data_IF_699821943722
#
_entry.id   IF_699821943722
#
_cell.length_a   1.000
_cell.length_b   1.000
_cell.length_c   1.000
_cell.angle_alpha   90.00
_cell.angle_beta   90.00
_cell.angle_gamma   90.00
#
_symmetry.space_group_name_H-M   'P 1'
#
loop_
_entity.id
_entity.type
_entity.pdbx_description
1 polymer ?
#
# COMPACT_ATOMS: atom_id res chain seq x y z
N UNK A 1 -53.60 1.07 -10.43
CA UNK A 1 -52.49 0.16 -10.39
C UNK A 1 -52.51 0.61 -8.75
N UNK A 2 -52.53 -0.33 -7.86
CA UNK A 2 -52.47 -0.02 -6.60
C UNK A 2 -50.81 -0.60 -6.28
N UNK A 3 -50.58 0.45 -5.24
CA UNK A 3 -49.46 0.33 -4.32
C UNK A 3 -49.31 0.75 -3.12
N UNK A 4 -50.13 0.88 -1.61
CA UNK A 4 -50.25 1.59 -0.85
C UNK A 4 -48.85 1.13 0.22
N UNK A 5 -48.22 2.58 0.33
CA UNK A 5 -46.92 2.68 1.38
C UNK A 5 -47.65 3.59 2.69
N UNK A 6 -48.36 3.43 3.63
CA UNK A 6 -48.75 3.90 4.85
C UNK A 6 -47.23 3.18 5.53
N UNK A 7 -46.02 4.31 6.01
CA UNK A 7 -45.77 3.82 7.35
C UNK A 7 -45.90 5.68 7.92
N UNK A 8 -46.37 5.32 9.30
CA UNK A 8 -46.74 6.40 10.20
C UNK A 8 -45.84 6.13 11.31
N UNK A 9 -45.20 7.48 11.83
CA UNK A 9 -45.21 7.33 13.25
C UNK A 9 -44.09 6.87 13.60
N UNK A 10 -43.11 7.76 14.79
CA UNK A 10 -42.95 8.88 15.59
C UNK A 10 -42.30 9.22 15.95
N UNK A 11 -42.10 10.85 16.19
CA UNK A 11 -41.52 12.03 16.67
C UNK A 11 -41.80 11.72 18.40
N UNK A 12 -40.31 11.29 18.90
CA UNK A 12 -40.44 11.73 20.32
C UNK A 12 -39.34 12.80 20.66
N UNK A 13 -39.64 13.88 20.26
CA UNK A 13 -39.21 15.24 21.31
C UNK A 13 -39.20 14.64 23.21
N UNK A 14 -38.03 14.75 23.19
CA UNK A 14 -37.64 14.20 24.49
C UNK A 14 -37.87 15.65 25.38
N UNK A 15 -38.32 16.43 25.80
CA UNK A 15 -37.68 17.85 26.14
C UNK A 15 -37.68 17.20 27.78
N UNK A 16 -36.35 17.56 28.24
CA UNK A 16 -36.35 17.06 29.62
C UNK A 16 -35.31 18.43 30.08
N UNK A 17 -36.15 19.37 30.73
CA UNK A 17 -35.59 20.95 31.10
C UNK A 17 -35.17 20.47 32.54
N UNK A 18 -33.90 19.94 32.83
CA UNK A 18 -33.20 20.52 33.96
C UNK A 18 -32.18 21.48 34.38
N UNK A 19 -32.68 22.20 34.90
CA UNK A 19 -31.49 23.10 35.43
C UNK A 19 -30.86 23.07 36.37
N UNK A 20 -29.64 22.62 36.15
CA UNK A 20 -28.82 22.34 37.28
C UNK A 20 -27.50 22.09 37.09
N UNK A 21 -26.47 23.45 37.11
CA UNK A 21 -25.07 22.91 36.94
C UNK A 21 -24.80 21.99 38.23
N UNK A 22 -24.14 20.97 37.77
CA UNK A 22 -23.00 20.44 38.13
C UNK A 22 -22.81 19.14 37.34
N UNK A 23 -22.30 19.21 35.84
CA UNK A 23 -21.46 18.29 35.11
C UNK A 23 -20.36 18.15 35.86
N UNK A 24 -19.87 17.34 36.49
CA UNK A 24 -18.69 17.08 37.21
C UNK A 24 -18.00 16.55 35.97
N UNK A 25 -16.85 16.76 35.79
CA UNK A 25 -15.87 16.26 34.07
C UNK A 25 -15.38 14.86 34.72
N UNK A 26 -16.55 13.95 34.54
CA UNK A 26 -15.90 12.72 34.31
C UNK A 26 -15.65 12.69 32.45
N UNK A 27 -14.64 13.53 32.43
CA UNK A 27 -13.67 12.91 31.23
C UNK A 27 -13.13 11.67 30.93
N UNK A 28 -14.20 10.85 31.15
CA UNK A 28 -13.57 9.73 30.95
C UNK A 28 -12.31 9.20 30.09
N UNK A 29 -11.11 9.18 30.78
CA UNK A 29 -10.16 8.18 30.38
C UNK A 29 -10.16 7.02 29.65
N UNK A 30 -10.22 7.66 28.60
CA UNK A 30 -10.20 6.62 27.66
C UNK A 30 -8.50 6.47 27.62
N UNK A 31 -8.25 5.62 28.62
CA UNK A 31 -7.09 4.09 28.42
C UNK A 31 -7.85 3.16 27.57
N UNK A 32 -7.49 3.09 26.52
CA UNK A 32 -7.21 1.90 25.75
C UNK A 32 -6.08 2.34 24.41
N UNK A 33 -4.56 2.73 24.83
CA UNK A 33 -4.18 1.86 24.31
C UNK A 33 -4.02 0.41 24.12
N UNK A 34 -5.03 0.39 22.78
CA UNK A 34 -4.91 -1.18 22.43
C UNK A 34 -3.64 -1.56 21.47
N UNK A 35 -2.60 -2.43 22.51
CA UNK A 35 -1.59 -2.63 21.59
C UNK A 35 -1.77 -3.96 20.64
N UNK A 36 -3.07 -3.37 19.65
CA UNK A 36 -3.28 -4.73 18.66
C UNK A 36 -2.83 -4.18 17.45
N UNK A 37 -2.95 -2.78 17.11
CA UNK A 37 -2.93 -2.13 15.78
C UNK A 37 -1.48 -2.16 14.64
N UNK A 38 -0.65 -2.86 15.62
CA UNK A 38 1.36 -2.89 15.38
C UNK A 38 1.45 -3.78 13.80
N UNK A 39 0.69 -4.26 13.25
CA UNK A 39 0.55 -5.34 12.27
C UNK A 39 -0.31 -4.65 10.91
N UNK A 40 -0.81 -3.77 10.83
CA UNK A 40 -1.69 -2.99 9.90
C UNK A 40 -0.95 -1.92 8.99
N UNK A 41 -1.21 -1.65 8.23
CA UNK A 41 -0.38 -0.36 7.19
C UNK A 41 -1.99 -0.01 6.35
N UNK A 42 -2.52 1.39 6.73
CA UNK A 42 -3.37 2.18 6.00
C UNK A 42 -2.59 3.14 5.04
N UNK A 43 -3.05 2.37 3.87
CA UNK A 43 -2.41 4.00 3.06
C UNK A 43 -3.67 4.95 2.84
N UNK A 44 -4.74 5.00 3.43
CA UNK A 44 -5.23 6.07 3.34
C UNK A 44 -5.28 7.73 3.35
N UNK A 45 -4.43 7.56 4.33
CA UNK A 45 -3.87 8.90 4.34
C UNK A 45 -2.50 9.29 4.50
N UNK A 46 -1.60 9.02 3.30
CA UNK A 46 -0.70 9.24 3.19
C UNK A 46 -0.12 10.65 3.28
N UNK A 47 0.91 10.76 3.81
CA UNK A 47 1.50 12.25 4.12
C UNK A 47 2.08 12.51 2.47
N UNK A 48 1.45 13.37 1.77
CA UNK A 48 1.77 13.71 0.68
C UNK A 48 2.66 15.01 0.06
N UNK A 49 2.63 15.74 1.20
CA UNK A 49 3.25 16.97 1.42
C UNK A 49 5.17 17.01 1.31
N UNK A 50 5.46 15.63 1.26
CA UNK A 50 7.47 15.74 0.27
C UNK A 50 7.26 14.34 -0.42
N UNK A 51 6.09 13.58 -1.14
CA UNK A 51 6.78 12.60 -1.81
C UNK A 51 6.55 13.43 -3.38
N UNK A 52 8.01 12.73 -4.19
CA UNK A 52 7.90 13.25 -5.24
C UNK A 52 7.01 13.16 -6.23
N UNK A 53 6.97 13.59 -7.08
CA UNK A 53 5.99 13.67 -8.18
C UNK A 53 7.39 12.71 -9.82
N UNK A 54 6.76 12.03 -10.35
CA UNK A 54 7.34 11.46 -11.39
C UNK A 54 7.18 12.16 -12.94
N UNK A 55 7.47 12.40 -13.68
CA UNK A 55 7.64 12.81 -14.58
C UNK A 55 6.45 12.61 -15.81
N UNK A 56 5.39 11.83 -15.60
CA UNK A 56 4.01 12.09 -15.77
C UNK A 56 3.12 13.12 -14.20
N UNK A 57 3.73 13.68 -13.25
CA UNK A 57 3.30 14.28 -12.36
C UNK A 57 2.16 13.16 -11.51
N UNK A 58 2.12 11.62 -11.62
CA UNK A 58 2.16 11.19 -10.43
C UNK A 58 2.87 10.91 -9.01
N UNK A 59 2.37 10.30 -8.26
CA UNK A 59 3.12 10.62 -6.65
C UNK A 59 3.75 9.15 -6.31
N UNK A 60 4.95 8.91 -5.84
CA UNK A 60 5.42 7.28 -5.76
C UNK A 60 6.04 7.32 -4.72
N UNK A 61 5.04 6.36 -3.51
CA UNK A 61 6.10 6.94 -1.97
C UNK A 61 5.88 5.42 -1.67
N UNK A 62 7.78 5.12 -1.44
CA UNK A 62 7.70 3.64 -1.01
C UNK A 62 8.07 3.99 0.67
N UNK A 63 7.57 2.94 1.28
CA UNK A 63 7.66 2.76 2.49
C UNK A 63 7.73 1.24 2.96
N UNK A 64 9.22 0.98 4.28
CA UNK A 64 9.95 0.04 4.49
C UNK A 64 9.29 -0.07 6.23
N UNK A 65 8.89 -0.72 6.29
CA UNK A 65 8.49 -1.75 7.79
C UNK A 65 9.91 -1.55 8.75
N UNK A 66 10.07 -1.26 9.27
CA UNK A 66 11.80 -0.94 10.33
C UNK A 66 11.30 -1.94 11.50
N UNK A 67 10.23 -2.70 12.40
CA UNK A 67 11.03 -3.55 13.17
C UNK A 67 9.62 -4.31 13.46
N UNK A 68 8.50 -4.13 11.82
CA UNK A 68 7.19 -5.37 12.32
C UNK A 68 7.16 -5.87 11.19
N UNK A 69 6.78 -6.78 10.94
CA UNK A 69 5.74 -7.77 9.78
C UNK A 69 4.70 -7.49 9.81
N UNK A 70 3.85 -6.64 8.39
CA UNK A 70 3.15 -5.81 8.43
C UNK A 70 2.12 -7.38 7.71
N UNK A 71 1.40 -7.42 8.39
CA UNK A 71 0.28 -8.82 8.08
C UNK A 71 -1.30 -8.53 6.90
N UNK A 72 -1.37 -7.31 7.09
CA UNK A 72 -2.27 -6.22 6.74
C UNK A 72 -1.88 -5.00 6.65
N UNK A 73 -2.70 -4.83 5.05
CA UNK A 73 -2.61 -3.46 4.23
C UNK A 73 -4.06 -3.10 4.21
N UNK A 74 -4.48 -2.12 4.57
CA UNK A 74 -5.73 -1.57 4.10
C UNK A 74 -5.84 0.05 3.60
N UNK A 75 -7.09 -0.01 2.89
CA UNK A 75 -6.96 1.77 2.64
C UNK A 75 -8.54 2.22 3.44
N UNK A 76 -8.14 2.95 4.51
CA UNK A 76 -9.10 3.85 5.34
C UNK A 76 -10.50 2.83 5.98
N UNK A 77 -9.46 1.80 5.98
CA UNK A 77 -10.27 0.64 7.07
C UNK A 77 -10.41 -0.69 6.32
N UNK A 78 -10.84 -0.37 5.04
CA UNK A 78 -10.89 -2.04 3.88
C UNK A 78 -9.89 -2.68 3.08
N UNK A 79 -9.91 -3.64 3.68
CA UNK A 79 -8.76 -4.77 3.20
C UNK A 79 -8.15 -4.95 1.68
N UNK A 80 -7.07 -4.43 1.87
CA UNK A 80 -5.99 -4.51 0.34
C UNK A 80 -5.52 -5.73 0.08
N UNK A 81 -4.81 -5.97 1.03
CA UNK A 81 -3.76 -7.72 1.50
C UNK A 81 -4.13 -7.55 2.69
N UNK A 82 -4.13 -9.44 3.19
CA UNK A 82 -3.94 -9.82 4.05
C UNK A 82 -2.98 -10.62 3.45
N UNK A 83 -1.79 -11.11 4.78
CA UNK A 83 -0.70 -12.23 4.33
C UNK A 83 -0.99 -13.57 4.56
N UNK A 84 -1.16 -14.23 3.79
CA UNK A 84 -1.46 -16.24 3.80
C UNK A 84 -0.15 -16.26 4.57
N UNK A 85 -0.33 -17.54 5.62
CA UNK A 85 0.88 -18.21 5.98
C UNK A 85 2.01 -17.88 6.86
N UNK A 86 2.54 -17.56 6.22
CA UNK A 86 4.51 -16.69 6.78
C UNK A 86 4.58 -15.71 5.96
N UNK A 87 3.58 -15.38 4.98
CA UNK A 87 4.01 -14.42 4.41
C UNK A 87 4.04 -13.05 5.24
N UNK A 88 5.00 -11.72 5.24
CA UNK A 88 4.92 -10.96 5.56
C UNK A 88 5.49 -9.38 4.33
N UNK A 89 4.69 -8.58 4.56
CA UNK A 89 5.13 -7.42 4.20
C UNK A 89 6.73 -6.58 4.26
N UNK A 90 7.26 -6.85 2.90
CA UNK A 90 8.67 -6.15 3.83
C UNK A 90 9.10 -4.74 2.99
N UNK A 91 8.34 -4.48 2.25
CA UNK A 91 8.19 -3.15 1.79
C UNK A 91 7.09 -2.72 0.87
N UNK A 92 6.61 -1.44 0.64
CA UNK A 92 4.93 -1.36 -0.03
C UNK A 92 5.46 0.11 -1.16
N UNK A 93 4.99 0.18 -2.23
CA UNK A 93 5.03 1.30 -2.96
C UNK A 93 3.99 1.14 -3.14
N UNK A 94 3.37 3.03 -3.05
CA UNK A 94 1.91 3.36 -3.40
C UNK A 94 2.10 4.79 -4.42
N UNK A 95 1.08 4.44 -5.72
CA UNK A 95 1.38 5.41 -6.83
C UNK A 95 -0.20 6.45 -6.20
N UNK A 96 -0.12 7.17 -6.65
CA UNK A 96 -1.21 7.81 -6.51
C UNK A 96 -1.05 8.66 -7.58
N UNK A 97 -2.72 9.00 -8.23
CA UNK A 97 -2.41 9.91 -9.80
C UNK A 97 -1.97 11.55 -9.52
N UNK A 98 -2.33 12.03 -7.88
CA UNK A 98 -1.20 13.25 -7.87
C UNK A 98 -1.26 13.48 -6.26
N UNK A 99 -1.00 14.50 -5.63
CA UNK A 99 -0.64 14.69 -3.96
C UNK A 99 -2.29 14.93 -3.46
N UNK A 100 -3.53 15.16 -4.26
CA UNK A 100 -4.54 15.36 -3.71
C UNK A 100 -5.63 14.40 -3.54
N UNK A 101 -5.43 13.28 -4.62
CA UNK A 101 -5.58 12.16 -5.14
C UNK A 101 -5.37 11.05 -4.05
N UNK A 102 -6.34 10.05 -4.10
CA UNK A 102 -5.79 8.89 -2.79
C UNK A 102 -5.01 8.00 -3.40
N UNK A 103 -4.85 7.07 -3.14
CA UNK A 103 -4.23 5.80 -3.88
C UNK A 103 -5.07 4.98 -4.67
N UNK A 104 -4.53 4.99 -6.56
CA UNK A 104 -4.71 4.15 -7.90
C UNK A 104 -4.17 3.03 -7.37
N UNK A 105 -3.00 2.07 -7.46
CA UNK A 105 -2.44 1.32 -7.24
C UNK A 105 -0.95 1.45 -5.73
N UNK A 106 -0.94 -0.02 -5.94
CA UNK A 106 0.01 -0.44 -4.58
C UNK A 106 0.54 -1.75 -5.35
N UNK A 107 1.97 -1.55 -4.89
CA UNK A 107 2.99 -3.17 -4.95
C UNK A 107 3.05 -3.69 -3.80
N UNK A 108 3.51 -4.35 -3.33
CA UNK A 108 4.07 -5.34 -2.00
C UNK A 108 4.72 -6.33 -2.36
N UNK A 109 6.44 -5.66 -1.81
CA UNK A 109 6.66 -7.00 -1.67
C UNK A 109 6.70 -7.62 -0.17
N UNK A 110 7.34 -8.91 -0.88
CA UNK A 110 6.41 -10.14 0.83
C UNK A 110 8.36 -10.94 0.88
N UNK A 111 8.24 -10.90 1.95
CA UNK A 111 9.11 -11.43 2.85
C UNK A 111 10.81 -11.38 2.47
N UNK A 112 10.92 -10.16 2.06
CA UNK A 112 12.36 -9.73 1.66
C UNK A 112 12.75 -9.39 0.12
N UNK A 113 11.28 -10.38 -0.33
CA UNK A 113 12.25 -10.54 -1.99
C UNK A 113 11.44 -9.36 -2.45
N UNK A 114 12.32 -9.23 -3.32
CA UNK A 114 11.85 -7.67 -4.35
C UNK A 114 11.40 -8.61 -5.66
N UNK A 115 11.29 -9.88 -6.04
CA UNK A 115 10.77 -10.27 -7.01
C UNK A 115 9.53 -10.78 -6.61
N UNK A 116 9.05 -11.34 -5.30
CA UNK A 116 8.28 -11.89 -4.69
C UNK A 116 7.27 -10.99 -4.39
N UNK A 117 6.31 -10.32 -5.44
CA UNK A 117 5.87 -9.04 -5.64
C UNK A 117 4.14 -9.58 -5.48
N UNK A 118 3.21 -8.81 -4.58
CA UNK A 118 1.59 -8.31 -4.83
C UNK A 118 1.17 -7.08 -5.99
N UNK A 119 0.90 -6.83 -6.96
CA UNK A 119 0.22 -5.84 -7.31
C UNK A 119 -1.48 -5.56 -7.61
N UNK A 120 -1.76 -4.58 -6.62
CA UNK A 120 -3.27 -3.87 -6.64
C UNK A 120 -3.36 -2.64 -7.52
N UNK A 121 -4.89 -2.41 -8.05
CA UNK A 121 -4.94 -1.30 -8.32
C UNK A 121 -6.81 -1.32 -7.67
N UNK A 122 -6.82 -0.12 -7.97
CA UNK A 122 -8.30 0.77 -7.55
C UNK A 122 -9.22 0.74 -8.39
N UNK A 123 -10.19 -0.28 -9.05
CA UNK A 123 -11.18 -0.28 -9.71
C UNK A 123 -12.57 0.21 -9.10
N UNK A 124 -13.11 1.62 -9.73
CA UNK A 124 -14.60 1.98 -9.26
C UNK A 124 -14.49 1.71 -7.79
N UNK A 125 -13.26 2.04 -7.24
CA UNK A 125 -13.13 2.31 -6.03
C UNK A 125 -12.77 0.99 -4.67
N UNK A 126 -13.03 -0.48 -5.83
CA UNK A 126 -12.51 -1.60 -4.88
C UNK A 126 -10.93 -2.35 -5.33
N UNK A 127 -10.62 -2.57 -4.57
CA UNK A 127 -9.20 -3.13 -4.71
C UNK A 127 -9.23 -4.43 -5.60
N UNK A 128 -8.04 -4.32 -6.33
CA UNK A 128 -8.37 -5.83 -7.28
C UNK A 128 -6.71 -5.94 -7.17
N UNK A 129 -6.26 -7.47 -7.21
CA UNK A 129 -4.87 -7.88 -7.35
C UNK A 129 -5.12 -8.08 -8.97
N UNK A 130 -3.32 -8.09 -9.49
CA UNK A 130 -2.99 -8.24 -10.43
C UNK A 130 -2.46 -9.36 -10.75
N UNK A 131 -2.96 -10.32 -11.27
CA UNK A 131 -2.78 -11.82 -11.83
C UNK A 131 -2.01 -11.83 -12.54
N UNK A 132 -0.90 -11.82 -12.39
CA UNK A 132 0.57 -12.37 -13.88
C UNK A 132 -0.24 -13.66 -14.60
N UNK A 133 -0.17 -13.99 -15.76
CA UNK A 133 -0.31 -14.92 -16.09
C UNK A 133 1.22 -15.82 -15.20
N UNK A 134 1.68 -17.20 -15.08
CA UNK A 134 2.15 -18.34 -15.43
C UNK A 134 2.79 -18.30 -16.25
N UNK A 135 4.33 -17.83 -16.00
CA UNK A 135 4.96 -17.81 -16.90
C UNK A 135 5.85 -16.45 -17.33
N UNK A 136 5.38 -15.24 -17.05
CA UNK A 136 6.03 -13.59 -17.20
C UNK A 136 7.19 -13.81 -16.39
N UNK A 137 8.25 -14.45 -16.32
CA UNK A 137 9.75 -14.80 -16.04
C UNK A 137 10.17 -13.31 -16.65
N UNK A 138 10.26 -11.85 -15.96
CA UNK A 138 11.14 -11.17 -16.49
C UNK A 138 12.82 -11.34 -16.32
N UNK A 139 12.88 -12.62 -17.00
CA UNK A 139 14.57 -13.05 -16.92
C UNK A 139 14.77 -11.58 -17.36
N UNK A 140 15.56 -10.32 -17.02
CA UNK A 140 16.88 -9.94 -17.61
C UNK A 140 18.08 -10.61 -17.27
N UNK A 141 17.82 -11.94 -18.00
CA UNK A 141 19.56 -12.07 -18.47
C UNK A 141 20.41 -11.33 -19.32
N UNK A 142 20.95 -10.42 -18.62
CA UNK A 142 22.34 -9.90 -19.23
C UNK A 142 23.09 -10.74 -20.20
N UNK A 143 23.30 -10.45 -21.41
CA UNK A 143 24.01 -11.25 -22.51
C UNK A 143 25.25 -10.92 -21.86
N UNK A 144 25.61 -12.16 -21.61
CA UNK A 144 27.20 -12.51 -21.70
C UNK A 144 27.65 -12.07 -22.61
N UNK A 145 28.92 -11.02 -22.75
CA UNK A 145 29.60 -10.48 -23.72
C UNK A 145 30.97 -10.96 -23.71
N UNK A 146 30.67 -12.62 -24.61
CA UNK A 146 31.76 -13.18 -25.03
C UNK A 146 32.05 -12.87 -26.18
N UNK A 147 33.58 -12.59 -26.19
CA UNK A 147 34.43 -12.01 -28.12
C UNK A 147 35.07 -10.89 -27.87
N UNK A 148 36.28 -11.27 -27.87
CA UNK A 148 37.14 -11.58 -28.59
C UNK A 148 38.83 -12.08 -28.25
N UNK A 149 39.35 -13.33 -28.72
CA UNK A 149 40.42 -13.39 -28.43
C UNK A 149 41.25 -12.79 -29.84
N UNK A 150 42.12 -12.36 -29.33
CA UNK A 150 42.83 -12.02 -31.04
C UNK A 150 44.42 -12.55 -30.44
N UNK A 151 44.71 -13.59 -30.79
CA UNK A 151 45.97 -13.83 -31.09
C UNK A 151 47.28 -12.91 -31.83
N UNK A 152 48.27 -12.66 -31.22
CA UNK A 152 49.37 -11.94 -31.38
C UNK A 152 50.50 -12.25 -31.06
N UNK A 153 51.46 -13.08 -32.49
CA UNK A 153 52.51 -14.29 -32.53
C UNK A 153 53.56 -13.35 -31.85
N UNK A 154 54.46 -13.72 -31.38
CA UNK A 154 56.05 -13.25 -31.68
C UNK A 154 56.70 -12.65 -32.28
N UNK A 155 57.90 -12.40 -32.72
CA UNK A 155 58.80 -12.05 -33.78
C UNK A 155 59.67 -10.77 -33.13
N UNK A 156 60.95 -11.24 -33.21
CA UNK A 156 62.38 -10.38 -33.16
C UNK A 156 62.49 -9.48 -34.30
N UNK A 157 63.20 -8.52 -34.08
CA UNK A 157 64.43 -8.26 -34.57
C UNK A 157 65.17 -7.19 -34.34
N UNK A 158 66.76 -7.98 -34.29
CA UNK A 158 67.90 -6.29 -33.73
C UNK A 158 68.23 -5.96 -34.78
N UNK A 159 69.35 -5.25 -35.22
CA UNK A 159 70.00 -4.35 -35.90
C UNK A 159 69.35 -2.86 -35.88
N UNK A 160 69.86 -1.95 -36.13
CA UNK A 160 71.70 -1.69 -36.28
C UNK A 160 71.91 -0.24 -35.47
#
# INVERSE_FOLDING_TARGET
>A
MKISALFFLVSIIGISSCHGWNCLGESSTENADDETDDKRFDVSKPDTSKAPLNAKGQCERGYKPKNQNIKQIVDGGIPVWTAKDEEYCSYIVIHSPDKNTGPDSIVISLNGDRNNTKKYYKDAGNWREVIKPEGSSTGTSKPDDKGNESDGKDGKNDRH
#
